data_IF_545834225721
#
_entry.id   IF_545834225721
#
_cell.length_a   1.000
_cell.length_b   1.000
_cell.length_c   1.000
_cell.angle_alpha   90.00
_cell.angle_beta   90.00
_cell.angle_gamma   90.00
#
_symmetry.space_group_name_H-M   'P 1'
#
loop_
_entity.id
_entity.type
_entity.pdbx_description
1 polymer ?
#
# COMPACT_ATOMS: atom_id res chain seq x y z
N UNK A 1 9.66 13.00 -19.35
CA UNK A 1 9.50 11.72 -19.21
C UNK A 1 7.72 11.66 -19.63
N UNK A 2 7.01 12.99 -19.49
CA UNK A 2 5.27 12.65 -19.99
C UNK A 2 5.00 12.44 -21.11
N UNK A 3 5.87 12.12 -22.27
CA UNK A 3 5.94 11.68 -23.85
C UNK A 3 5.27 10.80 -23.79
N UNK A 4 5.13 9.47 -22.86
CA UNK A 4 5.01 7.82 -22.98
C UNK A 4 4.06 7.43 -22.25
N UNK A 5 3.00 8.38 -21.81
CA UNK A 5 1.92 8.16 -21.30
C UNK A 5 0.89 8.72 -22.08
N UNK A 6 -0.38 7.53 -22.15
CA UNK A 6 -1.51 7.94 -23.01
C UNK A 6 -2.16 9.29 -22.49
N UNK A 7 -3.40 9.86 -23.03
CA UNK A 7 -4.40 11.34 -22.51
C UNK A 7 -4.30 10.92 -21.26
N UNK A 8 -4.61 9.60 -20.55
CA UNK A 8 -5.28 9.63 -19.19
C UNK A 8 -4.30 9.59 -17.98
N UNK A 9 -3.52 10.17 -18.69
CA UNK A 9 -2.26 9.77 -17.41
C UNK A 9 -2.26 11.77 -16.82
N UNK A 10 -2.10 11.57 -15.40
CA UNK A 10 -2.51 12.92 -14.98
C UNK A 10 -1.26 13.18 -14.34
N UNK A 11 -0.22 14.15 -14.17
CA UNK A 11 0.50 14.48 -13.14
C UNK A 11 0.44 15.91 -12.11
N UNK A 12 0.47 15.65 -10.83
CA UNK A 12 -0.43 16.44 -10.08
C UNK A 12 0.66 16.65 -9.21
N UNK A 13 1.69 17.94 -8.91
CA UNK A 13 2.79 18.40 -7.93
C UNK A 13 1.73 18.75 -6.81
N UNK A 14 2.22 18.42 -5.97
CA UNK A 14 1.97 18.41 -4.55
C UNK A 14 3.10 19.20 -3.50
N UNK A 15 3.23 19.78 -2.59
CA UNK A 15 4.23 20.53 -2.18
C UNK A 15 4.24 20.04 -0.83
N UNK A 16 3.27 18.86 -0.17
CA UNK A 16 3.54 18.05 0.54
C UNK A 16 4.21 17.06 0.66
N UNK A 17 5.07 17.05 2.00
CA UNK A 17 6.79 15.53 2.16
C UNK A 17 5.05 14.69 3.29
N UNK A 18 4.08 14.58 2.88
CA UNK A 18 3.51 13.41 3.40
C UNK A 18 2.47 12.78 2.43
N UNK A 19 2.32 11.51 2.77
CA UNK A 19 2.58 10.04 1.99
C UNK A 19 0.66 10.29 1.85
N UNK A 20 -0.27 10.63 3.27
CA UNK A 20 -1.39 10.68 3.30
C UNK A 20 -2.24 11.82 2.62
N UNK A 21 -0.88 12.81 2.60
CA UNK A 21 -1.72 14.12 1.86
C UNK A 21 -1.28 14.12 0.62
N UNK A 22 -0.83 13.18 0.14
CA UNK A 22 -0.41 13.28 -1.41
C UNK A 22 -1.57 12.29 -1.94
N UNK A 23 -1.52 11.10 -1.46
CA UNK A 23 -3.11 10.54 -2.13
C UNK A 23 -4.14 11.08 -1.51
N UNK A 24 -4.41 11.77 -1.02
CA UNK A 24 -5.24 12.81 -0.60
C UNK A 24 -5.75 13.91 -1.82
N UNK A 25 -4.78 14.64 -2.35
CA UNK A 25 -4.75 15.22 -3.34
C UNK A 25 -4.58 14.51 -4.75
N UNK A 26 -4.32 13.37 -4.80
CA UNK A 26 -4.43 12.48 -6.05
C UNK A 26 -6.32 12.68 -6.25
N UNK A 27 -6.95 12.11 -5.08
CA UNK A 27 -8.48 11.70 -5.04
C UNK A 27 -9.11 12.97 -5.04
N UNK A 28 -8.70 14.03 -4.50
CA UNK A 28 -9.41 15.44 -4.94
C UNK A 28 -9.42 15.55 -6.44
N UNK A 29 -8.35 15.70 -6.84
CA UNK A 29 -7.88 15.78 -8.17
C UNK A 29 -8.51 15.24 -9.09
N UNK A 30 -8.94 13.52 -9.04
CA UNK A 30 -9.81 12.53 -9.16
C UNK A 30 -11.11 12.87 -9.52
N UNK A 31 -11.89 13.48 -8.41
CA UNK A 31 -13.12 13.69 -8.09
C UNK A 31 -13.72 15.06 -8.76
N UNK A 32 -12.51 15.91 -9.22
CA UNK A 32 -12.89 17.18 -9.98
C UNK A 32 -13.01 16.94 -11.47
N UNK A 33 -12.05 15.77 -11.91
CA UNK A 33 -12.15 15.40 -13.13
C UNK A 33 -13.37 14.74 -13.40
N UNK A 34 -14.12 13.60 -12.85
CA UNK A 34 -15.34 12.89 -12.55
C UNK A 34 -16.26 12.98 -12.27
N UNK A 35 -16.10 14.32 -11.29
CA UNK A 35 -17.83 14.89 -11.44
C UNK A 35 -18.66 15.10 -12.51
N UNK A 36 -18.41 15.39 -14.02
CA UNK A 36 -18.97 15.88 -14.97
C UNK A 36 -19.45 14.32 -15.28
N UNK A 37 -19.11 13.13 -14.98
CA UNK A 37 -19.32 11.80 -15.54
C UNK A 37 -20.80 11.59 -14.85
N UNK A 38 -21.28 11.91 -13.47
CA UNK A 38 -21.89 11.61 -13.31
C UNK A 38 -22.32 9.89 -12.97
N UNK A 39 -21.33 9.16 -12.72
CA UNK A 39 -21.51 7.79 -12.46
C UNK A 39 -20.52 6.89 -11.29
N UNK A 40 -20.87 6.18 -10.45
CA UNK A 40 -20.24 5.70 -9.28
C UNK A 40 -18.62 5.37 -9.68
N UNK A 41 -17.88 5.69 -9.54
CA UNK A 41 -15.69 5.20 -9.24
C UNK A 41 -15.31 4.86 -8.73
N UNK A 42 -14.70 3.33 -8.61
CA UNK A 42 -13.82 3.02 -8.11
C UNK A 42 -12.30 3.65 -8.01
N UNK A 43 -12.11 4.03 -7.07
CA UNK A 43 -10.73 4.42 -6.67
C UNK A 43 -9.40 3.23 -6.64
N UNK A 44 -8.46 3.28 -6.97
CA UNK A 44 -7.66 2.44 -6.44
C UNK A 44 -6.13 2.80 -6.06
N UNK A 45 -5.35 2.56 -5.04
CA UNK A 45 -4.07 3.09 -4.85
C UNK A 45 -2.70 2.26 -5.13
N UNK A 46 -1.54 2.52 -5.85
CA UNK A 46 -0.41 1.84 -5.62
C UNK A 46 0.59 2.81 -5.34
N UNK A 47 1.95 1.84 -5.10
CA UNK A 47 3.04 3.18 -4.92
C UNK A 47 3.61 2.63 -6.06
N UNK A 48 4.27 4.11 -6.46
CA UNK A 48 5.26 3.96 -7.88
C UNK A 48 6.28 3.41 -8.41
N UNK A 49 6.73 2.36 -6.92
CA UNK A 49 7.86 1.07 -6.98
C UNK A 49 6.90 -0.43 -6.93
N UNK A 50 5.76 0.11 -6.92
CA UNK A 50 4.75 -1.28 -7.25
C UNK A 50 4.16 -1.54 -8.32
N UNK A 51 4.30 -3.10 -8.94
CA UNK A 51 4.12 -3.15 -9.75
C UNK A 51 2.73 -3.95 -9.68
N UNK A 52 1.93 -4.14 -10.33
CA UNK A 52 0.35 -4.66 -10.20
C UNK A 52 0.05 -6.09 -11.18
N UNK A 53 -1.00 -6.66 -11.21
CA UNK A 53 -1.19 -7.73 -12.16
C UNK A 53 -2.03 -6.94 -12.97
N UNK A 54 -2.40 -7.93 -14.47
CA UNK A 54 -3.17 -7.13 -15.34
C UNK A 54 -4.66 -7.39 -15.07
N UNK A 55 -5.01 -8.31 -13.80
CA UNK A 55 -6.69 -8.78 -13.50
C UNK A 55 -6.52 -7.89 -12.39
N UNK A 56 -5.41 -7.15 -11.49
CA UNK A 56 -5.85 -6.24 -10.20
C UNK A 56 -7.25 -5.36 -10.29
N UNK A 57 -7.32 -4.57 -10.97
CA UNK A 57 -9.12 -4.04 -11.02
C UNK A 57 -9.97 -4.39 -11.06
N UNK A 58 -10.06 -5.75 -12.20
CA UNK A 58 -11.15 -6.85 -12.32
C UNK A 58 -11.44 -7.23 -11.21
N UNK A 59 -10.16 -7.82 -10.63
CA UNK A 59 -10.25 -8.32 -9.42
C UNK A 59 -11.09 -7.58 -7.66
N UNK A 60 -10.68 -6.75 -7.54
CA UNK A 60 -10.93 -5.29 -6.64
C UNK A 60 -12.61 -5.47 -6.86
N UNK A 61 -12.85 -4.66 -8.38
CA UNK A 61 -14.07 -4.52 -9.09
C UNK A 61 -15.58 -6.01 -8.68
N UNK A 62 -14.87 -6.94 -8.70
CA UNK A 62 -15.42 -7.79 -8.55
C UNK A 62 -16.03 -8.21 -7.44
N UNK A 63 -15.46 -7.46 -6.51
CA UNK A 63 -15.35 -7.92 -5.05
C UNK A 63 -16.98 -7.23 -4.54
N UNK A 64 -17.81 -7.31 -3.87
CA UNK A 64 -19.36 -7.10 -3.80
C UNK A 64 -18.77 -5.84 -2.20
N UNK A 65 -17.30 -5.43 -2.45
CA UNK A 65 -17.28 -4.55 -0.53
C UNK A 65 -17.20 -3.19 -1.34
N UNK A 66 -17.16 -2.63 -0.09
CA UNK A 66 -17.15 -0.88 -0.01
C UNK A 66 -15.50 -0.30 -0.27
N UNK A 67 -14.40 -1.52 0.10
CA UNK A 67 -13.60 -1.30 0.18
C UNK A 67 -12.20 -3.24 0.13
N UNK A 68 -11.69 -3.32 -0.45
CA UNK A 68 -10.93 -4.15 -1.21
C UNK A 68 -9.33 -3.94 -0.86
N UNK A 69 -8.51 -5.03 0.25
CA UNK A 69 -7.28 -4.84 0.56
C UNK A 69 -6.59 -5.95 -0.11
N UNK A 70 -5.72 -5.80 -0.64
CA UNK A 70 -4.45 -7.04 -1.11
C UNK A 70 -3.47 -7.35 -0.53
N UNK A 71 -2.34 -7.96 -0.30
CA UNK A 71 -1.12 -8.23 0.04
C UNK A 71 -0.30 -7.78 -0.88
N UNK A 72 1.15 -7.87 -0.70
CA UNK A 72 2.18 -6.98 -1.16
C UNK A 72 3.09 -8.05 -0.97
N UNK A 73 3.90 -9.00 -1.94
CA UNK A 73 5.22 -9.52 -1.93
C UNK A 73 6.64 -8.21 -2.44
N UNK A 74 7.66 -8.86 -2.11
CA UNK A 74 9.29 -8.52 -2.75
C UNK A 74 9.55 -9.12 -3.90
N UNK A 75 9.66 -8.19 -5.23
CA UNK A 75 9.76 -9.02 -6.26
C UNK A 75 11.08 -9.61 -6.49
N UNK A 76 11.99 -9.14 -5.92
CA UNK A 76 13.69 -9.73 -6.27
C UNK A 76 14.17 -8.66 -4.75
N UNK A 77 15.11 -9.41 -3.79
CA UNK A 77 15.93 -9.37 -3.64
C UNK A 77 17.13 -8.77 -3.29
N UNK A 78 17.37 -7.73 -3.87
CA UNK A 78 18.63 -6.95 -4.43
C UNK A 78 19.13 -6.14 -3.70
N UNK A 79 19.16 -5.77 -2.22
CA UNK A 79 19.65 -4.87 -1.50
C UNK A 79 19.58 -5.27 -0.16
N UNK A 80 19.03 -6.56 0.28
CA UNK A 80 19.28 -7.23 1.57
C UNK A 80 19.55 -8.40 1.06
N UNK A 81 20.21 -9.42 2.02
CA UNK A 81 20.76 -10.69 2.30
C UNK A 81 19.46 -11.15 2.28
N UNK A 82 19.78 -13.16 1.76
CA UNK A 82 18.73 -14.14 1.62
C UNK A 82 18.15 -14.41 2.69
N UNK A 83 19.12 -14.40 4.36
CA UNK A 83 18.71 -14.38 5.39
C UNK A 83 17.53 -13.31 6.09
N UNK A 84 17.63 -12.32 5.49
CA UNK A 84 16.61 -10.98 5.38
C UNK A 84 15.12 -11.83 4.84
N UNK A 85 15.63 -11.75 3.42
CA UNK A 85 14.34 -12.42 2.90
C UNK A 85 13.62 -13.33 3.52
N UNK A 86 14.36 -14.31 3.83
CA UNK A 86 13.44 -15.43 4.69
C UNK A 86 12.94 -15.30 5.98
N UNK A 87 13.49 -14.56 6.79
CA UNK A 87 12.66 -13.93 7.96
C UNK A 87 11.98 -13.07 7.51
N UNK A 88 11.24 -11.96 6.32
CA UNK A 88 10.59 -11.19 6.45
C UNK A 88 9.66 -12.05 5.79
N UNK A 89 9.78 -13.04 4.78
CA UNK A 89 8.45 -13.92 4.74
C UNK A 89 7.79 -14.86 5.22
N UNK A 90 8.62 -15.26 6.07
CA UNK A 90 8.32 -16.03 7.05
C UNK A 90 7.60 -15.51 8.43
N UNK A 91 7.57 -14.53 8.82
CA UNK A 91 6.83 -13.56 9.26
C UNK A 91 5.37 -12.79 8.72
N UNK A 92 5.54 -12.52 7.70
CA UNK A 92 4.57 -11.87 6.90
C UNK A 92 3.51 -13.21 6.72
N UNK A 93 3.79 -14.77 6.96
CA UNK A 93 3.43 -15.40 6.61
C UNK A 93 2.39 -15.97 7.69
N UNK A 94 3.50 -15.77 8.53
CA UNK A 94 3.09 -16.95 10.15
C UNK A 94 2.47 -15.83 10.75
N UNK A 95 2.86 -14.63 11.14
CA UNK A 95 2.48 -13.47 12.54
C UNK A 95 1.31 -12.84 12.41
N UNK A 96 0.17 -12.69 11.11
CA UNK A 96 -0.68 -11.45 11.46
C UNK A 96 -2.21 -12.52 10.47
N UNK A 97 -3.42 -12.29 10.93
CA UNK A 97 -4.28 -12.90 10.19
C UNK A 97 -4.80 -11.68 9.03
N UNK A 98 -5.07 -12.09 7.56
CA UNK A 98 -5.19 -11.64 6.89
C UNK A 98 -5.66 -10.37 7.30
N UNK A 99 -6.83 -9.92 8.08
CA UNK A 99 -7.32 -8.27 8.32
C UNK A 99 -6.09 -7.68 9.03
N UNK A 100 -4.95 -7.58 9.16
CA UNK A 100 -3.96 -7.01 9.69
C UNK A 100 -2.89 -6.71 9.02
N UNK A 101 -2.85 -7.53 7.28
CA UNK A 101 -2.40 -6.75 6.16
C UNK A 101 -3.05 -5.89 5.54
N UNK A 102 -2.57 -4.15 6.07
CA UNK A 102 -2.98 -2.97 5.43
C UNK A 102 -2.05 -2.19 4.83
N UNK A 103 -1.98 -2.15 3.34
CA UNK A 103 -1.06 -1.57 2.35
C UNK A 103 -1.44 -0.84 1.23
N UNK A 104 -1.12 0.84 1.98
CA UNK A 104 -2.08 1.67 0.73
C UNK A 104 -0.97 1.34 -0.39
N UNK A 105 -0.26 0.47 -0.83
CA UNK A 105 0.07 0.26 -2.15
C UNK A 105 -0.73 -0.89 -2.86
N UNK A 106 -1.66 -1.48 -2.01
CA UNK A 106 -2.56 -2.55 -2.90
C UNK A 106 -3.91 -2.32 -1.96
N UNK A 107 -5.07 -1.31 -2.42
CA UNK A 107 -5.94 -1.03 -1.63
C UNK A 107 -6.94 -0.20 -2.70
N UNK A 108 -8.36 -0.51 -2.70
CA UNK A 108 -9.44 0.24 -3.32
C UNK A 108 -10.32 0.07 -3.03
N UNK A 109 -11.15 1.00 -3.62
CA UNK A 109 -12.94 1.34 -2.22
C UNK A 109 -13.54 2.26 -3.35
N UNK A 110 -15.09 2.20 -3.35
CA UNK A 110 -15.69 3.09 -4.18
C UNK A 110 -15.48 4.54 -3.41
N UNK A 111 -15.70 5.09 -4.56
CA UNK A 111 -15.75 7.06 -4.45
C UNK A 111 -16.73 7.05 -3.34
N UNK A 112 -18.21 7.06 -3.03
CA UNK A 112 -18.28 7.62 -2.10
C UNK A 112 -18.64 6.68 -0.61
N UNK A 113 -17.89 5.97 -0.69
CA UNK A 113 -17.24 5.49 0.66
C UNK A 113 -16.07 6.04 1.35
N UNK A 114 -15.82 6.35 0.55
CA UNK A 114 -14.09 7.53 0.75
C UNK A 114 -14.52 8.29 0.88
N UNK A 115 -15.00 9.55 -0.21
CA UNK A 115 -15.75 10.34 0.90
C UNK A 115 -16.64 10.53 1.96
N UNK A 116 -17.42 9.28 2.09
CA UNK A 116 -18.31 9.45 3.29
C UNK A 116 -17.45 9.77 5.03
N UNK A 117 -16.20 8.59 4.61
CA UNK A 117 -15.32 8.81 5.60
C UNK A 117 -14.42 9.57 6.14
N UNK A 118 -14.32 10.83 5.12
CA UNK A 118 -13.36 11.62 5.09
C UNK A 118 -12.18 11.67 3.84
N UNK A 119 -11.78 10.46 3.55
CA UNK A 119 -10.80 10.36 2.83
C UNK A 119 -9.69 9.81 3.51
N UNK A 120 -8.36 9.88 2.69
CA UNK A 120 -6.88 9.93 3.67
C UNK A 120 -6.70 11.25 4.29
N UNK A 121 -6.18 10.81 5.35
CA UNK A 121 -6.01 12.04 6.67
C UNK A 121 -4.28 12.36 6.20
N UNK A 122 -3.92 13.28 6.08
CA UNK A 122 -2.88 13.97 6.12
C UNK A 122 -1.45 13.56 7.39
N UNK A 123 -1.79 12.42 7.09
CA UNK A 123 -0.55 11.32 8.28
C UNK A 123 0.78 11.09 7.65
N UNK A 124 1.82 11.55 8.21
CA UNK A 124 3.20 10.61 7.63
C UNK A 124 3.25 9.48 7.17
N UNK A 125 2.97 8.45 8.70
CA UNK A 125 2.94 7.48 7.88
C UNK A 125 1.29 6.62 8.48
N UNK A 126 0.83 5.38 8.27
CA UNK A 126 0.04 4.96 8.90
C UNK A 126 -1.81 5.46 8.64
N UNK A 127 -1.91 6.42 7.34
CA UNK A 127 -2.98 6.87 6.44
C UNK A 127 -3.69 5.86 6.15
N UNK A 128 -3.63 4.56 5.60
CA UNK A 128 -4.13 3.04 5.20
C UNK A 128 -4.38 2.50 6.06
N UNK A 129 -3.40 2.76 7.54
CA UNK A 129 -4.65 1.69 8.61
C UNK A 129 -5.96 2.74 9.30
N UNK A 130 -5.42 4.29 9.11
CA UNK A 130 -6.51 5.17 9.58
C UNK A 130 -7.75 4.99 8.94
N UNK A 131 -7.38 5.38 7.69
CA UNK A 131 -8.59 4.78 6.56
C UNK A 131 -9.50 3.95 6.83
N UNK A 132 -9.00 2.44 6.88
CA UNK A 132 -9.50 1.46 7.29
C UNK A 132 -10.27 1.13 8.53
N UNK A 133 -9.64 2.04 9.57
CA UNK A 133 -10.16 1.86 11.00
C UNK A 133 -11.47 2.97 10.71
N UNK A 134 -11.37 3.94 9.81
CA UNK A 134 -12.52 5.00 9.73
C UNK A 134 -14.11 4.39 9.09
N UNK A 135 -13.37 3.41 7.67
CA UNK A 135 -14.22 2.30 6.78
C UNK A 135 -15.25 1.32 8.04
N UNK A 136 -14.09 0.42 9.23
CA UNK A 136 -14.85 -0.01 10.14
C UNK A 136 -16.04 0.67 10.85
N UNK A 137 -15.41 1.78 11.35
CA UNK A 137 -16.39 2.18 12.20
C UNK A 137 -17.73 3.19 11.78
N UNK A 138 -17.38 3.29 10.14
CA UNK A 138 -18.80 3.55 9.77
C UNK A 138 -19.17 2.19 9.16
N UNK A 139 -19.22 1.19 9.92
CA UNK A 139 -19.94 -0.08 8.92
C UNK A 139 -19.64 -0.42 7.77
N UNK A 140 -18.57 -0.04 6.96
CA UNK A 140 -18.82 -0.11 5.78
C UNK A 140 -17.48 -1.32 5.68
N UNK A 141 -18.40 -2.31 4.42
CA UNK A 141 -17.79 -3.69 4.08
C UNK A 141 -16.94 -3.80 3.28
N UNK A 142 -15.62 -4.21 4.33
CA UNK A 142 -14.15 -4.47 3.60
C UNK A 142 -14.15 -5.93 3.74
N UNK A 143 -13.21 -6.34 2.02
CA UNK A 143 -12.88 -7.38 2.15
C UNK A 143 -11.64 -7.47 1.98
N UNK A 144 -11.01 -8.58 2.66
CA UNK A 144 -9.68 -9.32 2.38
C UNK A 144 -9.48 -10.38 1.19
N UNK A 145 -8.31 -9.86 0.17
CA UNK A 145 -8.47 -11.10 -0.59
C UNK A 145 -7.14 -11.65 -0.81
N UNK A 146 -6.76 -12.58 -0.43
CA UNK A 146 -5.30 -12.84 -0.27
C UNK A 146 -4.65 -13.67 -1.26
N UNK A 147 -5.17 -13.75 -2.61
CA UNK A 147 -4.70 -13.59 -3.74
C UNK A 147 -4.91 -12.94 -4.82
N UNK A 148 -4.74 -11.66 -4.11
CA UNK A 148 -4.62 -9.99 -4.86
C UNK A 148 -3.76 -9.86 -4.54
N UNK A 149 -2.63 -9.85 -5.28
CA UNK A 149 -0.82 -9.35 -4.88
C UNK A 149 -0.48 -8.50 -5.39
N UNK A 150 0.68 -7.42 -4.98
CA UNK A 150 1.24 -6.47 -6.20
C UNK A 150 2.47 -6.46 -5.36
N UNK A 151 3.50 -6.39 -6.12
CA UNK A 151 4.98 -6.68 -6.27
C UNK A 151 5.68 -5.30 -5.73
N UNK A 152 6.50 -5.40 -4.71
CA UNK A 152 7.05 -4.29 -4.59
C UNK A 152 8.72 -4.02 -4.70
N UNK A 153 9.82 -3.40 -4.57
CA UNK A 153 10.59 -3.26 -4.37
C UNK A 153 11.47 -3.65 -3.08
N UNK A 154 12.33 -3.69 -2.69
CA UNK A 154 13.14 -3.61 -1.34
C UNK A 154 14.36 -3.01 -1.38
N UNK A 155 13.79 -1.65 -1.72
CA UNK A 155 14.85 -0.64 -1.39
C UNK A 155 15.04 -0.17 0.08
N UNK A 156 16.18 0.11 0.30
CA UNK A 156 16.61 0.33 1.86
C UNK A 156 16.25 2.02 2.43
N UNK A 157 16.14 2.91 1.48
CA UNK A 157 15.48 4.25 2.11
C UNK A 157 14.08 4.36 1.56
N UNK A 158 13.11 4.40 2.46
CA UNK A 158 11.73 4.81 2.20
C UNK A 158 11.49 6.07 2.72
N UNK A 159 10.81 7.10 1.52
CA UNK A 159 10.63 8.35 1.72
C UNK A 159 9.35 8.86 3.20
N UNK A 160 8.57 7.67 3.77
CA UNK A 160 7.35 7.59 4.70
C UNK A 160 8.47 7.10 6.04
N UNK A 161 8.44 7.95 7.11
CA UNK A 161 9.12 7.45 8.72
C UNK A 161 8.24 6.01 9.03
N UNK A 162 8.29 5.24 9.39
CA UNK A 162 7.94 4.22 10.16
C UNK A 162 7.28 3.05 8.56
N UNK A 163 7.61 3.24 7.26
CA UNK A 163 7.08 2.40 6.22
C UNK A 163 7.93 1.46 5.88
N UNK A 164 7.47 0.70 4.61
CA UNK A 164 7.76 -0.79 4.26
C UNK A 164 9.78 -0.95 4.34
N UNK A 165 10.46 0.84 3.51
CA UNK A 165 11.52 0.22 3.84
C UNK A 165 12.38 0.33 5.05
N UNK A 166 11.76 0.89 6.31
CA UNK A 166 12.51 0.82 7.58
C UNK A 166 11.77 -0.38 8.40
N UNK A 167 10.91 -1.24 7.95
CA UNK A 167 10.27 -2.23 8.92
C UNK A 167 11.25 -2.91 8.10
N UNK A 168 12.34 -3.20 6.47
CA UNK A 168 12.77 -3.78 6.03
C UNK A 168 14.40 -3.86 6.77
N UNK A 169 14.73 -2.30 7.33
CA UNK A 169 15.83 -1.81 7.71
C UNK A 169 15.46 -2.83 9.72
N UNK A 170 14.53 -2.83 10.29
CA UNK A 170 14.80 -3.22 11.25
C UNK A 170 15.05 -4.98 11.36
N UNK A 171 14.24 -6.21 10.56
CA UNK A 171 14.55 -7.50 9.98
C UNK A 171 16.10 -7.21 9.65
N UNK A 172 16.63 -6.39 8.70
CA UNK A 172 18.36 -5.98 8.71
C UNK A 172 19.54 -6.43 10.19
N UNK A 173 18.45 -5.81 10.79
CA UNK A 173 19.30 -5.27 12.16
C UNK A 173 19.54 -6.43 12.79
N UNK A 174 18.03 -7.05 12.81
CA UNK A 174 17.86 -8.44 13.91
C UNK A 174 18.53 -9.46 13.64
N UNK A 175 18.92 -9.75 11.66
CA UNK A 175 19.49 -10.65 11.40
C UNK A 175 20.77 -10.72 11.66
N UNK A 176 21.51 -9.55 11.63
CA UNK A 176 22.52 -9.04 12.29
C UNK A 176 23.00 -9.45 13.69
N UNK A 177 22.20 -8.69 14.51
CA UNK A 177 22.19 -9.50 15.50
C UNK A 177 22.04 -10.75 16.01
N UNK A 178 21.49 -11.66 15.69
CA UNK A 178 21.23 -12.93 15.65
C UNK A 178 22.74 -13.87 15.27
N UNK A 179 23.59 -13.28 14.23
CA UNK A 179 24.78 -13.47 13.86
C UNK A 179 25.92 -13.21 14.84
N UNK A 180 25.99 -12.25 15.09
CA UNK A 180 26.72 -12.16 16.53
C UNK A 180 26.81 -12.51 17.54
N UNK A 181 25.58 -13.05 18.56
CA UNK A 181 25.22 -13.58 19.03
C UNK A 181 25.73 -15.33 18.68
N UNK A 182 25.60 -16.00 17.65
CA UNK A 182 26.25 -16.70 17.07
C UNK A 182 27.47 -17.77 16.88
N UNK A 183 28.69 -16.55 17.01
CA UNK A 183 29.60 -16.09 17.02
C UNK A 183 30.15 -15.86 18.12
N UNK A 184 29.42 -15.46 19.29
CA UNK A 184 30.08 -15.40 20.61
C UNK A 184 29.69 -16.50 21.40
N UNK A 185 28.91 -17.33 20.74
CA UNK A 185 29.08 -18.53 21.56
C UNK A 185 29.54 -20.21 20.97
N UNK A 186 30.68 -19.90 19.91
CA UNK A 186 31.13 -20.44 19.02
C UNK A 186 32.48 -20.63 19.21
#
# INVERSE_FOLDING_TARGET
MAGQFGQDVHFIAVDERNVGAARAAGFRYAKSVLEAVGKRHWYATTDADTEVGGDWLVRQLGSAADMVLGLVQVGQWRHHSEQVAELYEARYHAEAPLQQHIHGANMGFWSEAYWRVGGFAALASGEDVDLVDRFRAADLHIAWDDQLWVTTSDRQRGRAPDGFADHLAEVSQEVERRADRADEVS
#
